data_IF_965851681292
#
_entry.id   IF_965851681292
#
_cell.length_a   1.000
_cell.length_b   1.000
_cell.length_c   1.000
_cell.angle_alpha   90.00
_cell.angle_beta   90.00
_cell.angle_gamma   90.00
#
_symmetry.space_group_name_H-M   'P 1'
#
loop_
_entity.id
_entity.type
_entity.pdbx_description
1 polymer ?
#
# COMPACT_ATOMS: atom_id res chain seq x y z
N UNK A 1 11.82 13.96 1.40
CA UNK A 1 11.63 13.23 0.10
C UNK A 1 10.42 13.76 -0.45
N UNK A 2 10.48 13.60 -1.74
CA UNK A 2 9.64 14.04 -2.83
C UNK A 2 7.54 13.89 -2.20
N UNK A 3 7.79 12.87 -1.24
CA UNK A 3 6.07 13.15 -1.12
C UNK A 3 5.74 13.78 -0.04
N UNK A 4 6.78 14.17 0.65
CA UNK A 4 6.34 15.04 1.80
C UNK A 4 6.10 16.78 1.47
N UNK A 5 5.87 17.13 -0.18
CA UNK A 5 6.10 18.23 -0.15
C UNK A 5 5.01 18.81 -1.33
N UNK A 6 4.68 17.59 -1.65
CA UNK A 6 2.81 17.62 -2.75
C UNK A 6 2.01 16.80 -1.69
N UNK A 7 1.20 17.40 -0.70
CA UNK A 7 0.87 17.07 0.27
C UNK A 7 -0.93 16.64 -0.45
N UNK A 8 -1.38 17.02 -1.99
CA UNK A 8 -2.37 17.06 -2.64
C UNK A 8 -1.92 15.49 -3.48
N UNK A 9 -1.02 15.57 -3.86
CA UNK A 9 -0.67 13.81 -4.83
C UNK A 9 -1.17 12.45 -3.55
N UNK A 10 -2.13 11.80 -4.90
CA UNK A 10 -2.76 10.39 -3.35
C UNK A 10 -1.59 9.51 -3.59
N UNK A 11 -1.39 9.11 -2.72
CA UNK A 11 -1.01 7.88 -1.74
C UNK A 11 -1.38 6.97 -1.56
N UNK A 12 -0.91 5.35 -1.76
CA UNK A 12 -1.70 4.07 -0.66
C UNK A 12 -0.26 3.79 0.08
N UNK A 13 -0.87 3.61 1.48
CA UNK A 13 0.08 3.18 2.34
C UNK A 13 -0.16 2.45 3.55
N UNK A 14 1.44 1.29 3.98
CA UNK A 14 1.40 0.65 4.95
C UNK A 14 0.61 1.29 6.60
N UNK A 15 -0.02 0.51 6.74
CA UNK A 15 -0.90 1.04 8.33
C UNK A 15 -0.19 1.73 9.25
N UNK A 16 0.98 1.38 9.99
CA UNK A 16 2.29 2.31 10.54
C UNK A 16 2.67 3.51 10.14
N UNK A 17 2.37 4.19 8.76
CA UNK A 17 2.64 5.04 8.05
C UNK A 17 1.33 6.02 7.96
N UNK A 18 -0.14 5.54 7.95
CA UNK A 18 -0.90 6.42 7.69
C UNK A 18 -1.42 7.26 8.92
N UNK A 19 -0.57 7.49 10.32
CA UNK A 19 -1.08 8.78 11.05
C UNK A 19 0.12 9.27 10.82
N UNK A 20 1.35 9.30 10.12
CA UNK A 20 2.36 10.17 9.73
C UNK A 20 2.10 10.95 8.19
N UNK A 21 1.06 10.17 7.77
CA UNK A 21 0.14 10.89 6.63
C UNK A 21 -1.31 11.65 6.91
N UNK A 22 -1.47 11.12 7.66
CA UNK A 22 -3.32 12.17 7.93
C UNK A 22 -3.11 13.20 8.13
N UNK A 23 -2.43 13.98 7.47
CA UNK A 23 -2.75 15.69 7.23
C UNK A 23 -2.84 15.82 5.39
N UNK A 24 -2.75 14.33 4.36
CA UNK A 24 -2.80 14.36 3.15
C UNK A 24 -4.33 14.64 3.15
N UNK A 25 -4.30 14.98 1.95
CA UNK A 25 -6.00 15.13 1.39
C UNK A 25 -6.33 13.67 0.50
N UNK A 26 -5.55 13.02 -0.49
CA UNK A 26 -5.55 11.64 -0.80
C UNK A 26 -4.64 10.54 -0.11
N UNK A 27 -5.35 10.06 0.75
CA UNK A 27 -4.60 8.38 1.28
C UNK A 27 -5.53 7.37 1.16
N UNK A 28 -4.81 6.48 1.03
CA UNK A 28 -5.57 5.09 1.22
C UNK A 28 -4.73 3.88 1.80
N UNK A 29 -5.49 3.61 2.75
CA UNK A 29 -4.90 1.74 3.57
C UNK A 29 -4.70 0.75 2.46
N UNK A 30 -3.22 0.64 2.80
CA UNK A 30 -2.81 -0.41 2.01
C UNK A 30 -3.23 -2.17 2.29
N UNK A 31 -3.54 -1.86 3.26
CA UNK A 31 -4.17 -3.45 4.19
C UNK A 31 -5.71 -3.48 3.47
N UNK A 32 -6.42 -2.56 3.35
CA UNK A 32 -8.12 -2.81 2.70
C UNK A 32 -7.56 -3.00 1.41
N UNK A 33 -6.84 -2.37 0.98
CA UNK A 33 -6.40 -2.69 -0.84
C UNK A 33 -6.15 -4.35 -0.80
N UNK A 34 -4.83 -4.34 -0.17
CA UNK A 34 -4.58 -5.90 -0.28
C UNK A 34 -5.46 -6.89 0.41
N UNK A 35 -6.49 -6.66 1.09
CA UNK A 35 -7.84 -7.69 1.26
C UNK A 35 -9.03 -7.27 0.44
N UNK A 36 -8.66 -6.47 -0.41
CA UNK A 36 -9.57 -5.96 -1.82
C UNK A 36 -11.31 -5.86 -0.90
N UNK A 37 -11.55 -5.45 0.49
CA UNK A 37 -12.36 -5.72 0.96
C UNK A 37 -12.47 -4.32 2.15
N UNK A 38 -13.52 -3.91 2.26
CA UNK A 38 -13.66 -2.67 3.13
C UNK A 38 -13.55 -3.32 4.61
N UNK A 39 -13.08 -2.56 5.70
CA UNK A 39 -13.34 -2.76 7.32
C UNK A 39 -15.01 -3.55 7.29
N UNK A 40 -14.67 -4.40 8.20
CA UNK A 40 -15.87 -4.95 8.91
C UNK A 40 -16.73 -5.81 7.98
N UNK A 41 -16.65 -5.62 6.14
CA UNK A 41 -17.19 -6.01 5.18
C UNK A 41 -19.23 -5.82 5.12
N UNK A 42 -18.90 -5.01 3.80
CA UNK A 42 -20.88 -5.52 3.35
C UNK A 42 -19.81 -4.61 1.27
N UNK A 43 -18.75 -4.54 1.23
CA UNK A 43 -18.54 -3.74 0.25
C UNK A 43 -16.87 -4.54 -0.12
N UNK A 44 -16.79 -3.70 -1.70
CA UNK A 44 -15.33 -3.97 -2.31
C UNK A 44 -14.13 -2.83 -1.82
N UNK A 45 -12.92 -3.34 -1.92
CA UNK A 45 -11.88 -1.90 -1.51
C UNK A 45 -11.75 -1.78 -2.67
N UNK A 46 -12.44 -0.49 -3.72
CA UNK A 46 -12.21 -0.30 -5.22
C UNK A 46 -11.26 1.41 -4.79
N UNK A 47 -9.85 1.00 -5.96
CA UNK A 47 -9.15 2.30 -5.76
C UNK A 47 -10.08 2.97 -7.13
N UNK A 48 -10.31 3.98 -7.11
CA UNK A 48 -10.59 4.97 -7.93
C UNK A 48 -10.27 5.39 -9.32
N UNK A 49 -9.05 6.08 -8.69
CA UNK A 49 -7.98 6.25 -9.81
C UNK A 49 -6.48 5.34 -9.31
N UNK A 50 -5.85 4.71 -9.52
CA UNK A 50 -4.22 4.42 -9.11
C UNK A 50 -3.88 5.17 -8.62
N UNK A 51 -3.27 5.06 -7.61
CA UNK A 51 -2.58 6.58 -6.57
C UNK A 51 -0.97 6.98 -7.71
N UNK A 52 -0.75 7.98 -7.11
CA UNK A 52 0.68 8.46 -7.60
C UNK A 52 1.79 7.99 -6.90
N UNK A 53 1.36 7.52 -5.63
CA UNK A 53 2.75 6.98 -4.55
C UNK A 53 2.08 5.75 -4.03
N UNK A 54 3.35 4.92 -3.48
CA UNK A 54 2.68 3.75 -3.02
C UNK A 54 3.65 3.73 -2.08
N UNK A 55 3.50 3.42 -0.46
CA UNK A 55 4.57 3.80 0.56
C UNK A 55 4.25 2.57 1.15
N UNK A 56 5.37 1.42 1.26
CA UNK A 56 5.38 -0.01 1.74
C UNK A 56 6.15 -0.16 2.77
N UNK A 57 5.59 -0.79 4.06
CA UNK A 57 6.98 -0.77 5.24
C UNK A 57 6.66 -2.46 5.10
N UNK A 58 7.99 -2.97 5.01
CA UNK A 58 8.34 -4.16 5.03
C UNK A 58 7.17 -5.31 6.32
N UNK A 59 7.42 -4.49 7.52
CA UNK A 59 7.43 -4.86 8.71
C UNK A 59 5.36 -5.21 8.75
N UNK A 60 4.93 -3.84 7.99
CA UNK A 60 3.35 -4.54 7.82
C UNK A 60 3.08 -5.50 6.38
N UNK A 61 3.85 -5.67 5.83
CA UNK A 61 4.47 -7.13 5.04
C UNK A 61 4.29 -8.66 5.70
N UNK A 62 5.08 -8.55 6.45
CA UNK A 62 5.59 -9.51 7.89
C UNK A 62 3.87 -9.99 8.58
N UNK A 63 3.77 -8.59 8.81
CA UNK A 63 2.67 -8.32 9.72
C UNK A 63 1.35 -9.16 9.38
N UNK A 64 0.86 -8.65 7.67
CA UNK A 64 -0.27 -9.27 6.80
C UNK A 64 0.16 -10.88 7.03
N UNK A 65 1.15 -11.60 6.59
CA UNK A 65 1.10 -12.90 6.51
C UNK A 65 1.10 -13.35 7.98
N UNK A 66 1.41 -12.60 8.98
CA UNK A 66 1.51 -13.66 10.41
C UNK A 66 -0.19 -13.34 10.91
N UNK A 67 -0.78 -12.38 10.88
CA UNK A 67 -1.54 -12.47 11.59
C UNK A 67 -3.21 -12.09 10.33
N UNK A 68 -3.07 -11.58 9.21
CA UNK A 68 -4.09 -11.41 8.13
C UNK A 68 -4.61 -12.90 7.71
N UNK A 69 -3.43 -13.46 7.25
CA UNK A 69 -3.82 -14.77 6.92
C UNK A 69 -4.48 -15.57 7.51
N UNK A 70 -3.80 -15.77 8.77
CA UNK A 70 -4.14 -16.61 9.76
C UNK A 70 -5.71 -16.23 10.57
N UNK A 71 -6.10 -14.86 10.34
CA UNK A 71 -7.20 -14.18 10.86
C UNK A 71 -8.82 -14.58 10.44
N UNK A 72 -9.73 -15.18 11.32
CA UNK A 72 -11.04 -15.76 10.83
C UNK A 72 -11.56 -14.44 9.97
N UNK A 73 -11.66 -13.37 9.84
CA UNK A 73 -12.10 -12.76 9.01
C UNK A 73 -11.10 -12.23 7.62
N UNK A 74 -9.87 -12.10 8.19
CA UNK A 74 -9.27 -11.61 6.47
C UNK A 74 -8.41 -12.65 6.22
N UNK A 75 -8.23 -13.71 6.25
CA UNK A 75 -7.76 -15.08 5.91
C UNK A 75 -8.56 -15.53 4.87
N UNK A 76 -9.24 -15.22 4.34
CA UNK A 76 -10.20 -15.64 3.00
C UNK A 76 -9.85 -14.73 1.84
N UNK A 77 -9.32 -13.76 1.97
CA UNK A 77 -9.25 -12.69 1.22
C UNK A 77 -7.28 -12.46 0.99
N UNK A 78 -6.77 -13.19 2.54
CA UNK A 78 -5.59 -12.67 2.11
C UNK A 78 -4.50 -13.37 0.74
N UNK A 79 -4.48 -14.87 -0.26
CA UNK A 79 -4.25 -15.64 -1.05
C UNK A 79 -4.04 -14.57 -2.39
N UNK A 80 -5.15 -13.82 -2.55
CA UNK A 80 -5.62 -12.92 -3.59
C UNK A 80 -4.97 -11.59 -3.25
N UNK A 81 -4.29 -11.35 -2.40
CA UNK A 81 -3.69 -10.02 -1.76
C UNK A 81 -2.55 -9.55 -2.48
N UNK A 82 -1.78 -10.79 -2.62
CA UNK A 82 -0.54 -10.81 -2.97
C UNK A 82 -0.16 -10.70 -4.97
N UNK A 83 -1.46 -11.29 -5.46
CA UNK A 83 -1.62 -10.85 -6.79
C UNK A 83 -1.80 -9.28 -7.25
N UNK A 84 -2.91 -8.82 -6.29
CA UNK A 84 -3.81 -7.78 -6.57
C UNK A 84 -1.90 -6.38 -6.24
N UNK A 85 -1.38 -6.95 -5.00
CA UNK A 85 -0.08 -5.50 -4.51
C UNK A 85 0.70 -6.28 -5.96
N UNK A 86 1.22 -7.20 -6.46
CA UNK A 86 1.95 -7.43 -7.63
C UNK A 86 1.50 -6.45 -9.10
N UNK A 87 0.17 -7.09 -9.43
CA UNK A 87 -0.23 -6.02 -10.35
C UNK A 87 -0.18 -4.59 -10.16
N UNK A 88 -0.42 -4.02 -8.66
CA UNK A 88 -0.64 -2.72 -8.76
C UNK A 88 0.94 -2.35 -9.49
N UNK A 89 2.21 -2.66 -8.53
CA UNK A 89 3.53 -2.26 -8.58
C UNK A 89 3.88 -2.64 -10.38
N UNK A 90 3.30 -3.12 -11.33
CA UNK A 90 3.98 -3.27 -12.23
C UNK A 90 4.67 -1.92 -13.13
N UNK A 91 3.21 -1.34 -12.43
CA UNK A 91 3.43 0.26 -13.41
C UNK A 91 4.20 0.90 -12.24
N UNK A 92 4.66 0.89 -11.49
CA UNK A 92 5.43 1.76 -10.36
C UNK A 92 7.19 1.23 -10.02
N UNK A 93 7.48 2.31 -9.89
CA UNK A 93 9.33 2.35 -10.32
C UNK A 93 9.51 2.54 -8.61
N UNK A 94 10.64 1.91 -8.09
CA UNK A 94 11.37 2.90 -6.16
C UNK A 94 11.95 4.10 -6.82
N UNK A 95 11.56 4.88 -6.00
CA UNK A 95 12.14 6.39 -5.80
C UNK A 95 12.82 6.41 -4.66
N UNK A 96 12.84 5.78 -3.48
CA UNK A 96 13.59 6.26 -2.50
C UNK A 96 13.51 4.79 -1.93
N UNK A 97 14.22 3.76 -1.05
CA UNK A 97 14.38 2.86 0.01
C UNK A 97 14.82 3.26 1.57
N UNK A 98 14.55 2.99 2.44
CA UNK A 98 15.24 3.41 3.79
C UNK A 98 15.10 2.45 4.72
N UNK A 99 15.90 2.00 5.49
CA UNK A 99 15.52 0.61 6.44
C UNK A 99 14.43 -0.20 5.94
N UNK A 100 13.48 -0.62 6.56
CA UNK A 100 11.99 -1.27 5.95
C UNK A 100 11.12 -0.68 5.18
N UNK A 101 11.45 0.44 4.86
CA UNK A 101 10.11 1.60 4.21
C UNK A 101 10.89 1.82 2.48
N UNK A 102 10.01 1.56 1.63
CA UNK A 102 9.93 1.45 -0.15
C UNK A 102 9.16 2.62 -0.11
N UNK A 103 9.49 3.80 -1.12
CA UNK A 103 8.38 4.73 -1.83
C UNK A 103 8.35 4.49 -2.94
N UNK A 104 7.16 4.02 -3.67
CA UNK A 104 7.16 3.87 -5.30
C UNK A 104 6.42 4.72 -5.83
N UNK A 105 6.54 5.37 -7.04
CA UNK A 105 6.05 6.12 -7.80
C UNK A 105 5.85 5.56 -8.73
N UNK A 106 4.48 5.45 -9.72
CA UNK A 106 3.99 5.44 -10.96
C UNK A 106 4.57 6.03 -11.77
N UNK A 107 5.07 5.27 -12.64
CA UNK A 107 5.55 5.37 -14.14
C UNK A 107 7.21 6.13 -14.18
N UNK A 108 7.42 5.69 -12.83
CA UNK A 108 8.77 5.82 -12.63
C UNK A 108 9.79 4.46 -13.34
N UNK A 109 11.11 5.06 -13.84
CA UNK A 109 11.71 4.55 -14.09
C UNK A 109 12.73 3.81 -12.84
N UNK A 110 13.24 3.02 -12.61
CA UNK A 110 13.99 2.96 -11.23
C UNK A 110 15.30 2.53 -11.59
N UNK A 111 16.21 2.63 -10.99
CA UNK A 111 17.52 2.31 -11.26
C UNK A 111 17.88 1.64 -9.64
N UNK A 112 16.88 1.61 -9.01
CA UNK A 112 16.78 0.43 -7.47
C UNK A 112 16.18 -0.76 -8.14
N UNK A 113 16.68 -1.64 -7.77
CA UNK A 113 15.99 -3.44 -7.66
C UNK A 113 16.42 -3.54 -6.25
N UNK A 114 15.16 -4.29 -5.91
CA UNK A 114 14.56 -4.50 -4.58
C UNK A 114 14.45 -6.49 -4.26
#
# INVERSE_FOLDING_TARGET
SVVTQDKTASILASYRLLANLSSRENIYALHYYFLGVQQFAQGQYILNKKPAYVILDKNDLLDFKENLKNSKWAGQYYENGQERLKELLQDYGVVDFQADVALFKRGYKSEIQL
#
